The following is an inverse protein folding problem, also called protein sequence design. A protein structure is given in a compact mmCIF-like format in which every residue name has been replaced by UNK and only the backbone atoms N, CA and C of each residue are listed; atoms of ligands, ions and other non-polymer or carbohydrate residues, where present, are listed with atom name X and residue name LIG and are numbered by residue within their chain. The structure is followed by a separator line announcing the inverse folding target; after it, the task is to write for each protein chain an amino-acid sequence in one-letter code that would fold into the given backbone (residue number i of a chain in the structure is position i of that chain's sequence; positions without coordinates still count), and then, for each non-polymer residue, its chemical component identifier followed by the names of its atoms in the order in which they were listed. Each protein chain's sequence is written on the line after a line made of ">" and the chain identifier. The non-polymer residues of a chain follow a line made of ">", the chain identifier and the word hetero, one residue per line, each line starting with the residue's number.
data_IF_255323871338
#
_entry.id   IF_255323871338
#
_cell.length_a   1.000
_cell.length_b   1.000
_cell.length_c   1.000
_cell.angle_alpha   90.00
_cell.angle_beta   90.00
_cell.angle_gamma   90.00
#
_symmetry.space_group_name_H-M   'P 1'
#
loop_
_entity.id
_entity.type
_entity.pdbx_description
1 polymer ?
#
# COMPACT_ATOMS: atom_id res chain seq x y z
N UNK A 1 53.32 6.15 -5.33
CA UNK A 1 52.83 5.39 -5.96
C UNK A 1 51.29 5.15 -5.57
N UNK A 2 50.68 6.44 -5.57
CA UNK A 2 49.19 6.55 -5.15
C UNK A 2 48.00 7.31 -6.02
N UNK A 3 48.12 7.39 -6.73
CA UNK A 3 47.14 8.56 -7.42
C UNK A 3 46.66 7.59 -8.87
N UNK A 4 46.79 6.22 -9.18
CA UNK A 4 46.15 5.40 -9.92
C UNK A 4 45.03 4.22 -9.69
N UNK A 5 45.26 4.38 -8.41
CA UNK A 5 43.89 3.78 -7.63
C UNK A 5 42.98 3.98 -7.25
N UNK A 6 43.31 5.60 -7.61
CA UNK A 6 41.82 6.10 -7.36
C UNK A 6 40.52 6.76 -8.64
N UNK A 7 41.26 6.76 -9.97
CA UNK A 7 40.57 6.80 -10.52
C UNK A 7 40.23 5.72 -11.24
N UNK A 8 40.63 4.03 -10.95
CA UNK A 8 39.70 3.09 -11.06
C UNK A 8 38.40 3.05 -10.51
N UNK A 9 38.38 3.61 -9.26
CA UNK A 9 36.86 3.50 -8.38
C UNK A 9 36.16 4.59 -8.91
N UNK A 10 36.58 5.79 -9.55
CA UNK A 10 35.19 6.59 -9.82
C UNK A 10 34.65 6.30 -11.48
N UNK A 11 35.64 5.68 -12.26
CA UNK A 11 35.09 4.99 -13.39
C UNK A 11 34.14 3.39 -13.24
N UNK A 12 34.58 3.06 -12.21
CA UNK A 12 33.59 1.78 -11.92
C UNK A 12 32.57 2.26 -11.37
N UNK A 13 32.24 3.09 -10.63
CA UNK A 13 30.88 4.28 -10.38
C UNK A 13 29.96 4.75 -11.61
N UNK A 14 30.92 5.16 -12.71
CA UNK A 14 29.92 5.89 -13.53
C UNK A 14 29.19 4.80 -14.23
N UNK A 15 30.04 3.57 -14.57
CA UNK A 15 29.53 2.45 -15.36
C UNK A 15 28.83 1.57 -14.60
N UNK A 16 28.62 1.60 -13.27
CA UNK A 16 27.41 0.92 -12.62
C UNK A 16 26.45 1.47 -11.95
N UNK A 17 26.45 3.49 -11.94
CA UNK A 17 25.39 4.09 -11.85
C UNK A 17 24.61 4.83 -12.16
N UNK A 18 25.23 5.40 -13.66
CA UNK A 18 24.44 6.07 -14.14
C UNK A 18 23.44 5.12 -15.55
N UNK A 19 23.62 4.15 -15.93
CA UNK A 19 22.59 3.61 -16.82
C UNK A 19 21.36 3.44 -15.92
N UNK A 20 21.08 3.37 -14.81
CA UNK A 20 19.78 3.43 -14.01
C UNK A 20 19.00 5.21 -13.97
N UNK A 21 19.73 6.04 -14.46
CA UNK A 21 19.56 7.40 -14.34
C UNK A 21 18.77 7.82 -15.76
N UNK A 22 19.51 7.07 -16.99
CA UNK A 22 18.80 7.71 -18.18
C UNK A 22 18.05 6.77 -18.70
N UNK A 23 17.12 5.95 -18.33
CA UNK A 23 16.14 5.44 -18.77
C UNK A 23 14.91 5.89 -18.18
N UNK A 24 15.15 6.89 -17.21
CA UNK A 24 13.89 7.69 -17.13
C UNK A 24 13.00 8.46 -18.04
N UNK A 25 12.87 7.71 -20.02
CA UNK A 25 12.84 8.31 -20.66
C UNK A 25 11.19 8.05 -21.43
N UNK A 26 10.47 6.73 -21.18
CA UNK A 26 9.01 6.57 -21.62
C UNK A 26 7.91 6.45 -19.92
N UNK A 27 7.78 7.55 -19.31
CA UNK A 27 6.19 7.40 -18.77
C UNK A 27 5.33 6.86 -19.75
N UNK A 28 4.73 5.44 -19.29
CA UNK A 28 3.67 5.01 -20.18
C UNK A 28 2.80 5.41 -19.01
N UNK A 29 1.48 5.82 -19.83
CA UNK A 29 -0.26 5.50 -19.24
C UNK A 29 -0.90 4.82 -19.93
N UNK A 30 -1.66 4.07 -19.32
CA UNK A 30 -2.88 3.04 -19.70
C UNK A 30 -3.65 4.03 -20.97
N UNK A 31 -4.32 3.53 -21.97
CA UNK A 31 -4.82 4.11 -22.55
C UNK A 31 -6.33 4.37 -22.38
N UNK A 32 -7.42 6.01 -21.59
CA UNK A 32 -7.89 5.85 -21.49
C UNK A 32 -9.45 5.12 -21.70
N UNK A 33 -10.20 4.46 -20.82
CA UNK A 33 -11.51 3.65 -21.47
C UNK A 33 -12.42 4.57 -21.65
N UNK A 34 -12.69 4.09 -22.65
CA UNK A 34 -13.70 4.86 -23.48
C UNK A 34 -15.10 5.27 -23.14
N UNK A 35 -15.39 4.94 -21.76
CA UNK A 35 -16.35 5.00 -21.11
C UNK A 35 -15.89 5.71 -20.23
N UNK A 36 -15.75 6.66 -19.68
CA UNK A 36 -14.86 7.55 -18.81
C UNK A 36 -14.80 7.11 -17.32
N UNK A 37 -14.28 6.47 -16.87
CA UNK A 37 -14.30 5.99 -15.30
C UNK A 37 -13.88 6.64 -14.55
N UNK A 38 -14.96 7.40 -14.01
CA UNK A 38 -15.13 8.68 -12.39
C UNK A 38 -14.86 7.36 -11.62
N UNK A 39 -14.02 7.87 -10.76
CA UNK A 39 -13.40 7.14 -9.33
C UNK A 39 -14.87 7.39 -8.37
N UNK A 40 -15.10 6.26 -7.90
CA UNK A 40 -16.65 6.10 -7.21
C UNK A 40 -15.67 6.60 -5.61
N UNK A 41 -16.04 7.69 -5.24
CA UNK A 41 -15.54 8.15 -4.26
C UNK A 41 -16.31 7.50 -2.86
N UNK A 42 -15.89 7.43 -1.87
CA UNK A 42 -16.38 6.24 -0.75
C UNK A 42 -16.09 7.43 0.58
N UNK A 43 -17.70 7.70 0.78
CA UNK A 43 -17.72 8.38 1.33
C UNK A 43 -18.10 8.12 2.93
N UNK A 44 -17.33 8.75 4.03
CA UNK A 44 -17.08 8.26 4.70
C UNK A 44 -17.44 9.69 6.20
N UNK A 45 -18.19 9.73 7.38
CA UNK A 45 -18.02 10.50 7.85
C UNK A 45 -16.76 11.53 8.35
N UNK A 46 -15.50 11.26 8.55
CA UNK A 46 -14.14 11.44 8.65
C UNK A 46 -13.43 11.91 7.13
N UNK A 47 -14.46 11.85 6.22
CA UNK A 47 -13.97 12.65 4.87
C UNK A 47 -14.12 14.13 4.43
N UNK A 48 -12.76 14.75 4.39
CA UNK A 48 -12.49 15.87 4.19
C UNK A 48 -12.48 16.37 2.81
N UNK A 49 -13.25 16.92 1.81
CA UNK A 49 -13.16 16.87 0.57
C UNK A 49 -12.49 18.14 -0.35
N UNK A 50 -12.20 18.84 0.69
CA UNK A 50 -11.54 20.01 0.68
C UNK A 50 -10.22 20.07 0.61
N UNK A 51 -9.70 19.73 -1.05
CA UNK A 51 -8.31 20.00 -1.39
C UNK A 51 -7.33 20.84 -0.67
N UNK A 52 -7.89 21.92 -0.10
CA UNK A 52 -6.77 23.23 0.19
C UNK A 52 -6.41 22.75 2.05
N UNK A 53 -7.44 22.10 2.48
CA UNK A 53 -6.93 21.14 3.54
C UNK A 53 -5.86 20.43 3.70
N UNK A 54 -5.80 19.66 2.60
CA UNK A 54 -5.10 18.17 2.81
C UNK A 54 -3.75 18.80 2.98
N UNK A 55 -3.08 18.24 3.81
CA UNK A 55 -1.81 18.53 3.84
C UNK A 55 -0.83 18.27 3.05
N UNK A 56 0.54 18.64 2.88
CA UNK A 56 1.13 18.26 1.86
C UNK A 56 1.77 16.73 1.74
N UNK A 57 1.64 16.00 0.82
CA UNK A 57 2.47 14.36 0.88
C UNK A 57 4.33 14.59 1.35
N UNK A 58 4.17 14.07 2.36
CA UNK A 58 5.82 13.86 3.35
C UNK A 58 6.52 13.12 1.97
N UNK A 59 6.15 12.29 1.22
CA UNK A 59 7.25 11.53 0.59
C UNK A 59 8.06 11.93 -0.73
N UNK A 60 8.45 12.14 -0.87
CA UNK A 60 9.52 12.27 -2.08
C UNK A 60 8.72 12.24 -3.36
N UNK A 61 9.53 12.81 -4.14
CA UNK A 61 8.67 12.68 -5.59
C UNK A 61 9.35 11.84 -6.29
N UNK A 62 10.41 11.37 -6.02
CA UNK A 62 11.26 10.12 -6.72
C UNK A 62 10.78 9.03 -6.01
N UNK A 63 10.07 8.83 -5.51
CA UNK A 63 9.84 7.65 -4.82
C UNK A 63 8.64 7.16 -5.60
N UNK A 64 8.91 5.72 -5.83
CA UNK A 64 8.68 4.59 -7.03
C UNK A 64 7.71 3.58 -5.93
N UNK A 65 6.91 3.21 -6.62
CA UNK A 65 6.29 1.97 -5.35
C UNK A 65 5.48 0.99 -6.60
N UNK A 66 5.97 -0.12 -6.54
CA UNK A 66 5.47 -1.78 -7.57
C UNK A 66 3.50 -1.41 -7.24
N UNK A 67 2.77 -1.94 -8.45
CA UNK A 67 1.69 -1.63 -8.92
C UNK A 67 0.92 -2.26 -7.15
N UNK A 68 1.37 -3.94 -7.05
CA UNK A 68 0.66 -4.43 -6.12
C UNK A 68 0.81 -4.00 -5.15
N UNK A 69 2.21 -3.34 -4.08
CA UNK A 69 1.82 -2.34 -2.99
C UNK A 69 0.91 -1.21 -3.07
N UNK A 70 0.83 -0.50 -4.35
CA UNK A 70 -0.21 0.59 -4.36
C UNK A 70 -1.36 0.23 -4.01
N UNK A 71 -2.06 -0.75 -4.93
CA UNK A 71 -3.46 -1.43 -4.32
C UNK A 71 -3.63 -1.73 -2.59
N UNK A 72 -2.88 -2.33 -2.51
CA UNK A 72 -2.75 -2.93 -0.88
C UNK A 72 -2.45 -1.77 0.37
N UNK A 73 -1.85 -0.66 -0.31
CA UNK A 73 -1.01 -0.17 0.70
C UNK A 73 -2.24 1.38 0.70
N UNK A 74 -2.68 1.49 -0.61
CA UNK A 74 -3.66 2.67 -0.96
C UNK A 74 -4.81 2.58 -1.09
N UNK A 75 -5.47 1.28 -1.04
CA UNK A 75 -6.70 0.68 -1.36
C UNK A 75 -7.46 1.41 -2.31
N UNK A 76 -6.27 1.14 -3.42
CA UNK A 76 -7.18 1.92 -4.90
C UNK A 76 -7.52 0.48 -5.95
N UNK A 77 -8.12 0.81 -6.58
CA UNK A 77 -8.11 -0.29 -7.59
C UNK A 77 -7.88 -0.16 -9.30
N UNK A 78 -8.02 -1.59 -10.04
CA UNK A 78 -7.10 -1.35 -11.44
C UNK A 78 -7.86 -0.03 -11.89
N UNK A 79 -9.02 0.06 -11.93
CA UNK A 79 -9.59 1.67 -12.53
C UNK A 79 -9.12 2.98 -12.13
N UNK A 80 -8.95 2.83 -10.81
CA UNK A 80 -8.35 4.17 -9.84
C UNK A 80 -7.03 4.51 -10.62
N UNK A 81 -6.12 3.64 -10.82
CA UNK A 81 -4.92 3.73 -11.61
C UNK A 81 -4.67 3.72 -12.56
N UNK A 82 -5.22 3.35 -14.02
CA UNK A 82 -5.37 3.77 -14.84
C UNK A 82 -4.50 5.25 -15.31
N UNK A 83 -5.66 6.05 -15.02
CA UNK A 83 -4.63 7.55 -15.33
C UNK A 83 -2.90 7.93 -14.54
N UNK A 84 -2.81 7.48 -14.06
CA UNK A 84 -1.35 7.57 -13.13
C UNK A 84 -0.60 7.13 -14.38
N UNK A 85 0.32 8.01 -14.32
CA UNK A 85 1.92 7.40 -15.03
C UNK A 85 2.51 6.55 -14.76
N UNK A 86 3.41 5.50 -15.03
CA UNK A 86 4.13 4.70 -14.63
C UNK A 86 5.37 4.17 -15.50
N UNK A 87 6.33 3.64 -15.11
CA UNK A 87 7.57 3.91 -15.03
C UNK A 87 7.44 1.75 -15.54
N UNK A 88 8.02 1.26 -16.26
CA UNK A 88 8.64 -0.43 -16.48
C UNK A 88 9.52 -0.68 -16.33
N UNK A 89 9.68 -1.40 -15.09
CA UNK A 89 10.97 -1.68 -14.83
C UNK A 89 11.05 -3.49 -15.13
N UNK A 90 12.47 -3.93 -14.91
CA UNK A 90 13.18 -5.57 -14.75
C UNK A 90 12.87 -6.12 -13.30
N UNK A 91 11.83 -7.11 -13.49
CA UNK A 91 12.13 -7.75 -12.05
C UNK A 91 12.87 -8.44 -12.39
N UNK A 92 13.36 -9.24 -11.04
CA UNK A 92 14.64 -9.85 -10.60
C UNK A 92 14.81 -11.13 -11.38
N UNK A 93 13.86 -11.50 -12.42
CA UNK A 93 14.11 -12.42 -13.42
C UNK A 93 14.40 -11.59 -15.13
N UNK A 94 14.72 -10.11 -14.86
CA UNK A 94 14.80 -9.77 -16.37
C UNK A 94 13.55 -9.45 -17.14
N UNK A 95 12.25 -9.81 -16.32
CA UNK A 95 11.20 -9.39 -17.55
C UNK A 95 10.65 -7.94 -17.19
N UNK A 96 10.91 -7.22 -18.45
CA UNK A 96 9.72 -5.83 -18.40
C UNK A 96 8.68 -5.86 -17.75
N UNK A 97 7.98 -6.18 -17.19
CA UNK A 97 6.72 -6.72 -16.85
C UNK A 97 6.00 -5.48 -15.02
N UNK A 98 7.01 -5.25 -14.23
CA UNK A 98 6.98 -4.59 -13.40
C UNK A 98 6.64 -3.12 -13.01
N UNK A 99 5.30 -2.53 -13.90
CA UNK A 99 4.57 -1.29 -13.25
C UNK A 99 5.01 -0.39 -12.15
N UNK A 100 6.09 0.48 -11.90
CA UNK A 100 6.37 1.07 -10.79
C UNK A 100 5.65 2.69 -10.87
N UNK A 101 4.66 3.04 -10.06
CA UNK A 101 4.30 3.98 -9.97
C UNK A 101 4.75 5.55 -9.25
N UNK A 102 4.77 6.71 -9.50
CA UNK A 102 5.07 7.66 -8.11
C UNK A 102 3.98 7.57 -7.20
N UNK A 103 5.37 7.36 -5.98
CA UNK A 103 4.31 7.28 -4.75
C UNK A 103 3.25 8.00 -4.11
N UNK A 104 3.95 9.21 -4.73
CA UNK A 104 3.17 10.67 -4.28
C UNK A 104 1.81 10.94 -4.83
N UNK A 105 1.99 10.83 -6.20
CA UNK A 105 0.66 10.65 -7.40
C UNK A 105 -0.40 9.75 -6.69
N UNK A 106 0.13 8.37 -6.37
CA UNK A 106 -0.95 7.38 -5.83
C UNK A 106 -1.51 7.87 -4.09
N UNK A 107 -0.85 8.28 -3.73
CA UNK A 107 -1.12 9.26 -1.99
C UNK A 107 -2.35 10.19 -2.55
N UNK A 108 -2.15 10.88 -3.75
CA UNK A 108 -3.14 11.90 -4.14
C UNK A 108 -4.46 11.24 -4.16
N UNK A 109 -4.21 10.29 -5.41
CA UNK A 109 -5.33 9.58 -5.70
C UNK A 109 -6.11 9.16 -4.59
N UNK A 110 -5.07 8.11 -3.68
CA UNK A 110 -5.91 7.58 -2.69
C UNK A 110 -6.88 8.93 -1.93
N UNK A 111 -6.35 10.21 -1.91
CA UNK A 111 -7.38 11.08 -1.11
C UNK A 111 -8.48 11.32 -2.05
N UNK A 112 -7.81 11.62 -3.42
CA UNK A 112 -9.18 11.99 -3.94
C UNK A 112 -10.22 10.65 -3.71
N UNK A 113 -9.54 9.62 -3.37
CA UNK A 113 -11.19 8.48 -3.39
C UNK A 113 -11.72 8.54 -1.90
N UNK A 114 -10.71 8.81 -1.11
CA UNK A 114 -10.88 8.47 0.26
C UNK A 114 -11.51 9.96 1.11
N UNK A 115 -11.76 11.14 0.51
CA UNK A 115 -11.92 12.48 0.91
C UNK A 115 -10.59 13.03 1.62
N UNK A 116 -8.98 12.82 1.27
CA UNK A 116 -8.20 13.30 2.18
C UNK A 116 -7.77 12.20 3.31
N UNK A 117 -6.57 12.68 3.67
CA UNK A 117 -5.78 11.65 4.57
C UNK A 117 -6.21 10.55 5.62
N UNK A 118 -7.10 11.77 6.32
CA UNK A 118 -8.32 11.25 7.63
C UNK A 118 -9.14 9.75 7.10
N UNK A 119 -9.83 9.91 5.54
CA UNK A 119 -10.72 9.19 5.13
C UNK A 119 -9.96 7.77 4.61
N UNK A 120 -8.88 8.16 4.43
CA UNK A 120 -7.99 7.15 4.12
C UNK A 120 -7.28 6.23 5.33
N UNK A 121 -7.31 6.89 6.32
CA UNK A 121 -6.82 6.40 7.66
C UNK A 121 -7.83 5.71 7.97
N UNK A 122 -8.70 5.80 8.40
CA UNK A 122 -10.54 5.41 8.40
C UNK A 122 -10.52 3.89 7.86
N UNK A 123 -10.37 4.20 6.54
CA UNK A 123 -10.24 2.59 5.53
C UNK A 123 -9.67 1.97 6.12
N UNK A 124 -8.15 2.05 6.10
CA UNK A 124 -7.20 1.03 6.24
C UNK A 124 -7.16 0.49 7.46
N UNK A 125 -8.05 1.74 8.36
CA UNK A 125 -8.29 0.68 10.06
C UNK A 125 -9.45 -0.10 10.23
N UNK A 126 -10.43 0.45 9.04
CA UNK A 126 -11.37 -0.42 8.92
C UNK A 126 -11.27 -1.98 8.53
N UNK A 127 -9.92 -2.03 7.38
CA UNK A 127 -9.73 -3.09 6.83
C UNK A 127 -8.81 -4.11 7.79
N UNK A 128 -8.09 -3.43 8.22
CA UNK A 128 -7.27 -4.20 9.46
C UNK A 128 -8.09 -4.87 11.02
N UNK A 129 -9.38 -4.54 10.86
CA UNK A 129 -10.44 -4.69 12.32
C UNK A 129 -10.99 -5.82 11.56
N UNK A 130 -11.55 -5.45 10.45
CA UNK A 130 -12.48 -6.92 9.28
C UNK A 130 -11.55 -7.50 8.69
N UNK A 131 -10.24 -7.98 8.98
CA UNK A 131 -9.24 -8.50 8.27
C UNK A 131 -9.43 -10.11 9.99
N UNK A 132 -10.39 -10.87 9.47
CA UNK A 132 -10.29 -12.17 10.49
C UNK A 132 -8.41 -12.62 10.99
N UNK A 133 -8.27 -12.47 11.88
CA UNK A 133 -6.64 -12.75 12.52
C UNK A 133 -6.90 -14.23 12.03
N UNK A 134 -5.68 -14.28 10.90
CA UNK A 134 -6.04 -15.33 9.72
C UNK A 134 -5.46 -16.82 10.51
N UNK A 135 -5.99 -17.33 10.26
CA UNK A 135 -6.14 -18.77 11.05
C UNK A 135 -4.61 -19.40 11.50
N UNK A 136 -3.68 -19.40 12.41
CA UNK A 136 -2.68 -19.93 12.41
C UNK A 136 -3.00 -20.97 12.33
N UNK A 137 -2.16 -21.96 11.61
CA UNK A 137 -2.04 -23.23 10.79
C UNK A 137 -1.74 -23.67 12.29
N UNK A 138 -1.32 -23.50 13.58
CA UNK A 138 -0.96 -23.29 14.88
C UNK A 138 -2.39 -23.71 15.31
N UNK A 139 -3.82 -24.31 15.24
CA UNK A 139 -4.71 -24.15 15.72
C UNK A 139 -5.06 -23.69 16.96
N UNK A 140 -6.08 -23.15 17.89
CA UNK A 140 -5.73 -23.10 19.07
C UNK A 140 -6.13 -24.29 20.16
N UNK A 141 -4.61 -24.96 20.95
CA UNK A 141 -4.62 -25.76 21.24
C UNK A 141 -6.13 -25.47 22.56
N UNK A 142 -6.94 -26.29 22.39
CA UNK A 142 -8.12 -25.95 23.35
C UNK A 142 -7.87 -27.09 24.39
N UNK A 143 -6.91 -27.14 24.97
CA UNK A 143 -6.88 -27.87 26.51
C UNK A 143 -8.27 -27.71 27.20
N UNK A 144 -9.78 -27.96 26.73
CA UNK A 144 -10.41 -28.08 27.68
C UNK A 144 -10.17 -28.40 28.79
N UNK A 145 -9.92 -27.28 29.94
CA UNK A 145 -9.43 -28.01 31.30
C UNK A 145 -11.00 -28.45 31.57
N UNK A 146 -11.80 -29.30 31.80
CA UNK A 146 -13.06 -29.49 31.94
C UNK A 146 -12.95 -29.78 33.97
N UNK A 147 -12.96 -28.51 34.10
CA UNK A 147 -13.36 -28.64 35.88
C UNK A 147 -14.25 -27.39 36.20
N UNK A 148 -15.24 -27.38 36.22
CA UNK A 148 -15.98 -26.83 37.04
C UNK A 148 -17.23 -27.28 37.56
N UNK A 149 -16.83 -27.92 38.93
CA UNK A 149 -17.69 -27.49 40.52
C UNK A 149 -19.36 -27.82 39.65
N UNK A 150 -20.37 -28.95 40.57
CA UNK A 150 -21.29 -28.67 40.32
C UNK A 150 -21.84 -28.10 41.64
N UNK A 151 -21.76 -26.59 41.89
CA UNK A 151 -22.54 -26.35 43.80
C UNK A 151 -23.97 -26.57 43.38
N UNK A 152 -24.01 -27.31 44.50
CA UNK A 152 -24.97 -28.35 44.89
C UNK A 152 -26.34 -27.34 45.85
N UNK A 153 -27.43 -26.22 45.57
CA UNK A 153 -27.90 -25.74 46.26
C UNK A 153 -28.70 -26.58 47.44
N UNK A 154 -28.30 -26.89 48.43
CA UNK A 154 -29.76 -27.30 49.21
C UNK A 154 -30.47 -26.56 49.51
N UNK A 155 -31.91 -26.58 49.03
CA UNK A 155 -33.14 -26.38 48.98
C UNK A 155 -33.29 -26.72 51.12
N UNK A 156 -33.77 -25.69 51.60
CA UNK A 156 -34.03 -25.27 53.26
C UNK A 156 -36.02 -25.05 52.88
N UNK A 157 -36.42 -26.20 52.76
CA UNK A 157 -37.68 -26.16 53.00
C UNK A 157 -38.05 -25.89 54.59
N UNK A 158 -38.49 -24.71 54.62
CA UNK A 158 -39.33 -24.59 55.77
C UNK A 158 -40.51 -23.71 55.84
N UNK A 159 -41.78 -24.63 55.80
CA UNK A 159 -43.16 -24.47 55.61
C UNK A 159 -44.10 -25.59 55.81
#
# INVERSE_FOLDING_TARGET
>A
MGAEAQAFADEAYELYVKPFAEDAGTKFTDPAPANGTSMKRVERPESEWDETKWPKSKLKAATLIPKGRAKSEFLLTDKDMLPLSYCKKKNSQGYNCMKMYNKREVERRAWDKYGGPNGLDAALAFLQAERPRKWSKTGPSVFVAEENEIVRVEEHHLG
#
